data_IF_104974523508
#
_entry.id   IF_104974523508
#
_cell.length_a   1.000
_cell.length_b   1.000
_cell.length_c   1.000
_cell.angle_alpha   90.00
_cell.angle_beta   90.00
_cell.angle_gamma   90.00
#
_symmetry.space_group_name_H-M   'P 1'
#
loop_
_entity.id
_entity.type
_entity.pdbx_description
1 polymer ?
#
# COMPACT_ATOMS: atom_id res chain seq x y z
N UNK A 1 9.09 -7.99 23.00
CA UNK A 1 8.44 -7.15 22.52
C UNK A 1 8.23 -7.24 21.23
N UNK A 2 7.49 -7.93 20.45
CA UNK A 2 7.44 -8.28 19.23
C UNK A 2 5.83 -8.30 19.06
N UNK A 3 5.05 -7.07 18.21
CA UNK A 3 3.83 -7.05 18.33
C UNK A 3 3.56 -7.73 16.83
N UNK A 4 2.53 -8.85 16.84
CA UNK A 4 1.96 -9.08 15.12
C UNK A 4 1.76 -8.08 14.33
N UNK A 5 0.97 -6.61 14.54
CA UNK A 5 0.35 -5.50 14.20
C UNK A 5 1.77 -4.70 13.32
N UNK A 6 3.38 -4.98 14.35
CA UNK A 6 4.14 -4.23 13.58
C UNK A 6 4.54 -5.08 12.42
N UNK A 7 4.69 -6.62 12.64
CA UNK A 7 4.88 -7.32 11.61
C UNK A 7 4.41 -7.05 10.37
N UNK A 8 3.05 -7.38 10.73
CA UNK A 8 2.33 -6.97 9.67
C UNK A 8 2.60 -5.51 8.50
N UNK A 9 3.04 -4.27 9.45
CA UNK A 9 3.52 -3.32 9.02
C UNK A 9 4.29 -3.37 8.10
N UNK A 10 5.21 -3.85 8.72
CA UNK A 10 6.67 -4.19 7.88
C UNK A 10 6.65 -4.99 6.65
N UNK A 11 5.94 -6.34 6.23
CA UNK A 11 5.39 -6.70 5.32
C UNK A 11 4.67 -5.70 4.15
N UNK A 12 3.88 -4.72 4.62
CA UNK A 12 3.02 -3.86 3.87
C UNK A 12 4.29 -2.94 3.87
N UNK A 13 5.28 -2.22 4.57
CA UNK A 13 6.27 -1.36 3.61
C UNK A 13 6.91 -2.48 2.55
N UNK A 14 7.09 -3.53 2.67
CA UNK A 14 8.39 -4.45 2.51
C UNK A 14 7.94 -4.39 1.04
N UNK A 15 6.50 -4.76 0.58
CA UNK A 15 5.57 -4.91 -0.43
C UNK A 15 5.22 -3.37 -1.27
N UNK A 16 5.06 -2.76 -0.19
CA UNK A 16 4.47 -1.55 -0.99
C UNK A 16 6.17 -1.23 -2.08
N UNK A 17 7.24 -0.99 -1.05
CA UNK A 17 8.69 -0.28 -1.72
C UNK A 17 9.03 -1.39 -3.07
N UNK A 18 8.60 -3.15 -3.21
CA UNK A 18 8.71 -3.38 -4.00
C UNK A 18 8.17 -3.60 -5.35
N UNK A 19 6.89 -2.70 -4.97
CA UNK A 19 5.51 -2.32 -5.83
C UNK A 19 6.12 -1.28 -6.81
N UNK A 20 7.12 -0.54 -6.79
CA UNK A 20 8.12 0.38 -7.67
C UNK A 20 8.74 0.05 -8.82
N UNK A 21 9.05 -1.09 -8.60
CA UNK A 21 10.09 -1.93 -8.82
C UNK A 21 9.72 -2.14 -10.78
N UNK A 22 8.50 -2.82 -11.06
CA UNK A 22 7.78 -2.62 -12.42
C UNK A 22 7.36 -1.81 -12.92
N UNK A 23 6.87 -0.59 -12.32
CA UNK A 23 7.05 0.77 -13.28
C UNK A 23 8.44 1.66 -13.63
N UNK A 24 9.32 1.39 -12.34
CA UNK A 24 10.80 1.62 -12.82
C UNK A 24 11.62 0.87 -14.21
N UNK A 25 10.92 -0.09 -14.22
CA UNK A 25 11.71 -1.37 -15.27
C UNK A 25 10.82 -0.91 -16.37
N UNK A 26 10.01 -0.60 -16.50
CA UNK A 26 9.12 -0.71 -17.72
C UNK A 26 9.82 0.39 -18.25
N UNK A 27 9.70 1.58 -17.36
CA UNK A 27 10.29 2.89 -17.62
C UNK A 27 11.54 3.12 -18.37
N UNK A 28 12.36 2.18 -17.70
CA UNK A 28 13.88 2.24 -17.82
C UNK A 28 14.39 1.36 -19.57
N UNK A 29 12.98 0.61 -19.62
CA UNK A 29 12.96 -0.21 -21.20
C UNK A 29 12.79 1.04 -21.70
N UNK A 30 11.49 1.78 -22.04
CA UNK A 30 10.70 2.95 -22.77
C UNK A 30 11.64 3.87 -23.14
N UNK A 31 12.22 4.21 -22.09
CA UNK A 31 13.43 5.60 -21.99
C UNK A 31 14.80 5.35 -22.05
N UNK A 32 14.94 4.64 -21.90
CA UNK A 32 16.38 3.83 -21.56
C UNK A 32 17.46 4.80 -20.78
N UNK A 33 17.98 3.97 -19.54
CA UNK A 33 18.56 4.50 -18.27
C UNK A 33 19.11 5.58 -18.69
N UNK A 34 20.50 5.87 -19.42
CA UNK A 34 21.23 6.92 -20.01
C UNK A 34 19.86 8.32 -19.60
N UNK A 35 18.93 8.22 -20.30
CA UNK A 35 17.98 9.54 -20.00
C UNK A 35 17.43 9.72 -18.94
N UNK A 36 16.81 8.48 -17.96
CA UNK A 36 16.55 8.76 -17.13
C UNK A 36 17.61 9.36 -15.86
N UNK A 37 18.63 9.43 -15.94
CA UNK A 37 19.66 9.75 -15.02
C UNK A 37 20.25 11.33 -15.60
N UNK A 38 20.32 11.41 -16.63
CA UNK A 38 20.96 12.56 -17.34
C UNK A 38 19.76 13.74 -17.05
N UNK A 39 18.64 13.03 -17.33
CA UNK A 39 17.36 14.51 -17.31
C UNK A 39 16.90 14.83 -16.67
N UNK A 40 16.90 16.27 -16.21
CA UNK A 40 16.79 17.00 -14.93
C UNK A 40 14.81 17.55 -15.18
N UNK A 41 14.73 17.15 -16.88
CA UNK A 41 12.63 17.51 -16.76
C UNK A 41 12.09 16.25 -16.33
N UNK A 42 10.74 15.94 -16.24
CA UNK A 42 9.93 14.89 -16.13
C UNK A 42 9.36 14.74 -17.70
N UNK A 43 10.04 13.52 -17.97
CA UNK A 43 9.75 13.06 -19.51
C UNK A 43 8.04 12.68 -19.66
N UNK A 44 7.36 13.38 -19.48
CA UNK A 44 5.67 13.60 -19.28
C UNK A 44 5.11 12.50 -19.69
N UNK A 45 5.74 11.38 -20.26
CA UNK A 45 5.29 10.14 -21.05
C UNK A 45 5.95 8.67 -20.66
N UNK A 46 5.03 8.39 -19.40
CA UNK A 46 5.35 6.95 -19.61
C UNK A 46 4.29 6.26 -20.99
N UNK A 47 4.95 5.79 -21.55
CA UNK A 47 4.23 5.96 -22.92
C UNK A 47 3.31 4.40 -23.26
N UNK A 48 3.28 3.40 -22.02
CA UNK A 48 2.76 1.87 -22.24
C UNK A 48 1.50 2.49 -20.90
N UNK A 49 0.29 2.33 -21.44
CA UNK A 49 -0.51 1.89 -20.41
C UNK A 49 -0.55 0.99 -19.24
N UNK A 50 0.29 0.26 -19.41
CA UNK A 50 0.96 -0.61 -18.07
C UNK A 50 1.61 0.16 -17.01
N UNK A 51 3.09 0.74 -17.72
CA UNK A 51 3.62 1.65 -17.05
C UNK A 51 2.81 2.53 -16.02
N UNK A 52 1.68 3.27 -17.03
CA UNK A 52 0.80 4.54 -16.02
C UNK A 52 -0.20 3.65 -14.93
N UNK A 53 -0.28 2.24 -14.98
CA UNK A 53 -1.61 1.16 -14.12
C UNK A 53 -0.28 1.33 -13.22
N UNK A 54 0.63 0.60 -13.19
CA UNK A 54 2.00 0.31 -12.32
C UNK A 54 2.29 1.33 -11.22
N UNK A 55 2.39 2.37 -11.98
CA UNK A 55 2.68 3.88 -11.00
C UNK A 55 1.34 4.05 -10.28
N UNK A 56 0.12 4.07 -10.57
CA UNK A 56 -1.12 4.52 -9.93
C UNK A 56 -1.33 3.54 -9.11
N UNK A 57 -0.93 2.28 -9.49
CA UNK A 57 -1.10 1.12 -8.07
C UNK A 57 -0.14 1.67 -6.81
N UNK A 58 0.95 1.76 -7.36
CA UNK A 58 1.79 1.71 -6.13
C UNK A 58 1.71 3.68 -5.56
N UNK A 59 1.51 4.86 -6.38
CA UNK A 59 0.88 5.78 -5.37
C UNK A 59 -0.27 5.24 -4.18
N UNK A 60 -1.38 4.45 -5.00
CA UNK A 60 -2.48 4.50 -3.98
C UNK A 60 -1.95 3.63 -2.84
N UNK A 61 -0.78 2.52 -2.85
CA UNK A 61 -0.74 1.89 -1.89
C UNK A 61 0.34 2.94 -1.07
N UNK A 62 0.94 4.19 -1.58
CA UNK A 62 1.60 4.58 -0.41
C UNK A 62 0.76 5.50 0.30
N UNK A 63 -0.20 6.17 -0.71
CA UNK A 63 -1.24 6.72 0.32
C UNK A 63 -1.81 6.31 0.98
N UNK A 64 -2.56 5.45 0.67
CA UNK A 64 -2.91 4.30 1.86
C UNK A 64 -2.22 3.82 3.09
N UNK A 65 -1.04 3.81 2.86
CA UNK A 65 0.06 3.40 4.08
C UNK A 65 -0.04 4.29 4.85
N UNK A 66 0.44 5.91 4.37
CA UNK A 66 0.58 6.90 5.29
C UNK A 66 -0.64 6.88 6.27
N UNK A 67 -2.10 6.57 5.89
CA UNK A 67 -2.73 6.71 6.85
C UNK A 67 -2.47 5.04 7.82
N UNK A 68 -2.53 4.11 7.23
CA UNK A 68 -2.56 2.92 8.44
C UNK A 68 -1.37 2.81 9.28
N UNK A 69 0.07 3.39 9.04
CA UNK A 69 1.39 3.14 9.19
C UNK A 69 0.92 3.82 10.58
N UNK A 70 0.76 5.22 10.77
CA UNK A 70 0.46 5.49 11.92
C UNK A 70 -0.30 5.02 13.09
N UNK A 71 -1.46 4.70 12.53
CA UNK A 71 -2.60 3.69 13.33
C UNK A 71 -1.97 2.74 14.03
N UNK A 72 -1.43 2.37 13.24
CA UNK A 72 -0.64 0.77 13.98
C UNK A 72 0.45 1.35 15.48
N UNK A 73 1.30 2.54 14.58
CA UNK A 73 2.38 2.79 15.65
C UNK A 73 1.63 3.16 17.00
N UNK A 74 0.48 3.79 16.84
CA UNK A 74 -0.32 4.69 18.49
C UNK A 74 -0.82 3.31 19.17
N UNK A 75 -1.32 2.10 18.23
CA UNK A 75 -1.53 0.67 19.10
C UNK A 75 0.05 -0.03 19.48
N UNK A 76 0.23 -0.16 18.98
CA UNK A 76 1.90 -0.04 19.48
C UNK A 76 2.13 0.66 20.94
N UNK A 77 2.36 1.66 20.76
CA UNK A 77 2.73 2.50 21.67
C UNK A 77 1.53 2.28 23.30
N UNK A 78 0.74 2.24 22.90
CA UNK A 78 -0.57 1.92 23.82
C UNK A 78 -0.53 0.70 24.04
N UNK A 79 0.28 -0.02 23.76
CA UNK A 79 0.04 -1.25 24.17
C UNK A 79 -0.97 -2.46 24.21
N UNK A 80 -2.13 -1.78 22.81
CA UNK A 80 -3.11 -2.62 22.31
C UNK A 80 -2.84 -3.46 21.23
N UNK A 81 -2.97 -4.73 21.33
CA UNK A 81 -3.02 -5.87 20.77
C UNK A 81 -4.25 -6.89 21.13
N UNK A 82 -4.94 -6.82 19.80
CA UNK A 82 -6.42 -7.61 19.95
C UNK A 82 -6.13 -8.34 18.99
N UNK A 83 -6.81 -9.82 18.82
CA UNK A 83 -7.42 -10.52 17.55
C UNK A 83 -7.47 -10.04 16.59
N UNK A 84 -8.57 -8.82 16.79
CA UNK A 84 -8.89 -7.75 15.83
C UNK A 84 -7.91 -7.12 15.41
N UNK A 85 -7.18 -6.42 15.52
CA UNK A 85 -5.82 -5.51 15.10
C UNK A 85 -5.11 -6.42 14.35
N UNK A 86 -4.77 -7.17 14.78
CA UNK A 86 -4.02 -8.62 13.67
C UNK A 86 -4.81 -8.70 12.69
N UNK A 87 -5.63 -8.94 12.98
CA UNK A 87 -6.53 -9.75 11.72
C UNK A 87 -6.78 -8.40 10.62
N UNK A 88 -7.06 -7.01 10.94
CA UNK A 88 -7.17 -5.79 10.13
C UNK A 88 -6.32 -6.02 9.15
N UNK A 89 -4.49 -5.74 10.35
CA UNK A 89 -3.57 -5.78 9.44
C UNK A 89 -3.26 -7.15 7.86
N UNK A 90 -3.36 -8.02 8.67
CA UNK A 90 -3.27 -9.15 7.65
C UNK A 90 -4.62 -8.71 6.40
N UNK A 91 -5.53 -8.73 6.78
CA UNK A 91 -6.51 -8.06 5.68
C UNK A 91 -6.20 -6.88 5.18
N UNK A 92 -5.38 -5.79 5.66
CA UNK A 92 -4.92 -4.61 5.01
C UNK A 92 -3.55 -5.20 4.08
N UNK A 93 -2.88 -5.62 4.71
CA UNK A 93 -1.74 -6.54 3.95
C UNK A 93 -1.73 -6.92 2.52
N UNK A 94 -2.82 -8.11 2.61
CA UNK A 94 -3.19 -9.30 1.62
C UNK A 94 -4.32 -8.15 0.57
N UNK A 95 -4.78 -7.38 1.16
CA UNK A 95 -5.80 -6.76 0.19
C UNK A 95 -5.13 -5.73 -0.48
N UNK A 96 -3.75 -4.70 -0.03
CA UNK A 96 -2.95 -4.16 -1.12
C UNK A 96 -2.32 -5.18 -2.26
N UNK A 97 -2.14 -6.26 -1.81
CA UNK A 97 -1.52 -7.18 -2.50
C UNK A 97 -2.31 -7.73 -3.57
N UNK A 98 -3.47 -8.11 -3.58
CA UNK A 98 -4.24 -8.52 -4.34
C UNK A 98 -4.77 -6.90 -5.30
N UNK A 99 -5.28 -5.73 -4.53
CA UNK A 99 -5.53 -4.70 -5.21
C UNK A 99 -4.45 -4.18 -6.87
N UNK A 100 -2.76 -4.78 -6.09
CA UNK A 100 -2.08 -4.66 -7.12
C UNK A 100 -1.89 -4.94 -8.38
N UNK A 101 -1.78 -6.46 -7.80
CA UNK A 101 -2.29 -6.89 -9.11
C UNK A 101 -3.37 -7.03 -10.22
N UNK A 102 -4.66 -6.40 -9.63
CA UNK A 102 -5.72 -6.49 -10.14
C UNK A 102 -5.67 -5.43 -11.29
N UNK A 103 -4.97 -4.24 -10.45
CA UNK A 103 -5.00 -2.67 -11.09
C UNK A 103 -3.50 -2.97 -12.38
N UNK A 104 -2.74 -3.60 -11.82
CA UNK A 104 -1.65 -4.13 -13.13
C UNK A 104 -2.38 -4.83 -13.88
N UNK A 105 -3.46 -5.59 -13.98
CA UNK A 105 -3.78 -6.54 -15.05
C UNK A 105 -5.01 -6.08 -15.48
N UNK A 106 -5.84 -4.85 -14.91
CA UNK A 106 -6.59 -3.90 -15.61
C UNK A 106 -7.95 -4.82 -15.32
N UNK A 107 -8.40 -5.13 -13.99
CA UNK A 107 -9.46 -5.93 -13.74
C UNK A 107 -10.36 -5.05 -12.78
N UNK A 108 -11.11 -4.20 -12.97
CA UNK A 108 -11.84 -3.23 -12.03
C UNK A 108 -12.97 -3.29 -11.38
N UNK A 109 -13.84 -4.17 -11.26
CA UNK A 109 -14.80 -4.56 -10.02
C UNK A 109 -13.91 -5.13 -9.16
N UNK A 110 -13.32 -6.01 -9.13
CA UNK A 110 -12.62 -6.99 -8.33
C UNK A 110 -11.69 -5.32 -7.25
N UNK A 111 -11.21 -4.80 -8.02
CA UNK A 111 -10.03 -3.55 -7.73
C UNK A 111 -10.81 -2.85 -7.02
N UNK A 112 -11.97 -2.84 -7.35
CA UNK A 112 -12.86 -1.36 -6.40
C UNK A 112 -13.36 -2.63 -4.92
N UNK A 113 -13.60 -3.55 -5.03
CA UNK A 113 -13.77 -4.53 -3.96
C UNK A 113 -13.11 -4.78 -2.92
N UNK A 114 -11.52 -4.74 -3.45
CA UNK A 114 -10.25 -4.50 -2.51
C UNK A 114 -10.09 -3.44 -1.66
N UNK A 115 -10.20 -2.34 -2.54
CA UNK A 115 -10.49 -0.66 -2.14
C UNK A 115 -11.13 -0.73 -0.64
N UNK A 116 -12.42 -1.42 -0.95
CA UNK A 116 -13.47 -1.37 0.32
C UNK A 116 -12.64 -2.40 1.31
N UNK A 117 -12.63 -3.44 0.99
CA UNK A 117 -12.18 -4.55 2.22
C UNK A 117 -10.91 -3.50 2.99
N UNK A 118 -10.13 -3.05 2.11
CA UNK A 118 -8.82 -2.48 2.55
C UNK A 118 -9.41 -1.31 3.61
N UNK A 119 -10.37 -0.15 3.14
CA UNK A 119 -10.69 0.41 3.72
C UNK A 119 -11.29 0.39 5.02
N UNK A 120 -12.09 -0.92 5.24
CA UNK A 120 -12.39 -1.30 6.12
C UNK A 120 -11.46 -1.74 7.16
N UNK A 121 -10.38 -2.45 6.69
CA UNK A 121 -9.40 -3.23 8.03
C UNK A 121 -8.99 -1.83 8.29
N UNK A 122 -8.42 -0.91 7.76
CA UNK A 122 -8.26 0.46 8.57
C UNK A 122 -9.08 1.21 9.23
N UNK A 123 -10.67 1.21 9.27
CA UNK A 123 -11.54 1.75 9.70
C UNK A 123 -11.91 0.89 11.24
N UNK A 124 -11.60 -0.44 11.33
CA UNK A 124 -11.14 -1.42 12.49
C UNK A 124 -10.51 -1.19 13.40
N UNK A 125 -9.15 -0.45 13.02
CA UNK A 125 -7.94 -0.31 13.65
C UNK A 125 -8.65 1.25 14.33
N UNK A 126 -8.92 2.31 13.66
CA UNK A 126 -9.54 3.40 14.04
C UNK A 126 -10.69 3.43 15.08
N UNK A 127 -11.84 2.62 14.81
CA UNK A 127 -12.97 2.29 16.09
C UNK A 127 -12.08 1.43 17.20
N UNK A 128 -10.69 0.62 17.27
CA UNK A 128 -10.13 0.06 18.73
C UNK A 128 -9.86 1.20 19.09
N UNK A 129 -8.73 2.01 18.41
CA UNK A 129 -8.24 3.46 18.95
C UNK A 129 -9.01 4.46 19.56
N UNK A 130 -10.50 4.12 19.34
CA UNK A 130 -11.21 5.45 19.69
C UNK A 130 -11.90 4.76 20.98
N UNK A 131 -11.96 3.48 20.57
CA UNK A 131 -12.43 2.79 21.99
C UNK A 131 -11.82 3.15 22.91
N UNK A 132 -10.45 2.64 22.92
CA UNK A 132 -9.88 2.69 23.92
C UNK A 132 -9.33 3.96 24.45
N UNK A 133 -9.49 5.35 23.69
CA UNK A 133 -9.51 6.76 24.38
C UNK A 133 -11.21 6.87 25.32
N UNK A 134 -11.98 6.36 24.58
CA UNK A 134 -13.30 7.50 24.96
C UNK A 134 -14.02 6.83 26.22
N UNK A 135 -13.43 4.95 26.01
CA UNK A 135 -14.68 4.35 26.98
C UNK A 135 -13.60 3.18 27.93
#
# INVERSE_FOLDING_TARGET
MHSMELFWLFLTVLITAFMAFPYAVIRSKEQGVKTILTTSIPINTLSSARAQRAQRAHLNAIENLIIFMPLVFILHFNGISTTATVTACQIHFFSRFIYYFLYLFGVPYFRSFMFAVNFCSTMVLVTKLFCFYFF
#
